data_IF_859778593445
#
_entry.id   IF_859778593445
#
_cell.length_a   1.000
_cell.length_b   1.000
_cell.length_c   1.000
_cell.angle_alpha   90.00
_cell.angle_beta   90.00
_cell.angle_gamma   90.00
#
_symmetry.space_group_name_H-M   'P 1'
#
loop_
_entity.id
_entity.type
_entity.pdbx_description
1 polymer ?
#
# COMPACT_ATOMS: atom_id res chain seq x y z
N UNK A 1 -27.74 18.24 -27.51
CA UNK A 1 -27.44 17.47 -28.50
C UNK A 1 -27.28 16.12 -28.81
N UNK A 2 -28.09 16.14 -29.85
CA UNK A 2 -27.92 14.53 -30.47
C UNK A 2 -26.52 14.39 -31.28
N UNK A 3 -26.07 13.22 -30.99
CA UNK A 3 -24.66 12.77 -31.44
C UNK A 3 -25.13 12.64 -32.74
N UNK A 4 -24.15 13.13 -33.88
CA UNK A 4 -23.57 13.44 -35.03
C UNK A 4 -22.45 12.97 -35.76
N UNK A 5 -22.71 11.93 -36.55
CA UNK A 5 -21.67 11.65 -37.12
C UNK A 5 -21.44 11.43 -38.48
N UNK A 6 -20.59 12.27 -39.56
CA UNK A 6 -20.55 12.79 -40.89
C UNK A 6 -20.81 11.84 -41.93
N UNK A 7 -20.48 10.65 -41.51
CA UNK A 7 -20.58 9.28 -42.49
C UNK A 7 -21.43 8.61 -42.34
N UNK A 8 -22.58 8.65 -41.05
CA UNK A 8 -23.50 7.64 -41.14
C UNK A 8 -24.97 8.53 -40.29
N UNK A 9 -24.81 10.01 -39.67
CA UNK A 9 -26.05 10.90 -39.54
C UNK A 9 -26.01 10.54 -38.01
N UNK A 10 -27.32 11.07 -37.82
CA UNK A 10 -27.51 10.91 -36.04
C UNK A 10 -27.39 9.58 -35.52
N UNK A 11 -27.28 9.52 -34.00
CA UNK A 11 -27.01 8.09 -33.78
C UNK A 11 -27.96 7.40 -33.17
N UNK A 12 -29.13 8.29 -32.77
CA UNK A 12 -30.60 6.94 -32.55
C UNK A 12 -31.03 6.58 -33.82
N UNK A 13 -30.61 7.10 -35.25
CA UNK A 13 -31.46 6.44 -36.13
C UNK A 13 -30.21 5.31 -36.68
N UNK A 14 -29.22 5.79 -36.07
CA UNK A 14 -28.13 4.37 -36.83
C UNK A 14 -28.47 3.28 -35.22
N UNK A 15 -28.22 4.01 -34.48
CA UNK A 15 -28.49 2.74 -33.44
C UNK A 15 -29.18 1.68 -33.63
N UNK A 16 -30.85 2.59 -33.92
CA UNK A 16 -31.95 1.90 -33.85
C UNK A 16 -32.19 0.68 -35.12
N UNK A 17 -31.70 0.94 -36.17
CA UNK A 17 -31.74 0.30 -37.20
C UNK A 17 -30.68 -0.89 -37.55
N UNK A 18 -29.27 -0.74 -36.29
CA UNK A 18 -28.20 -1.93 -36.37
C UNK A 18 -28.84 -3.04 -35.11
N UNK A 19 -30.02 -2.44 -34.49
CA UNK A 19 -30.22 -3.87 -32.91
C UNK A 19 -30.32 -4.69 -33.60
N UNK A 20 -30.57 -5.16 -34.55
CA UNK A 20 -30.70 -6.91 -35.16
C UNK A 20 -29.45 -7.84 -35.29
N UNK A 21 -28.61 -6.53 -35.63
CA UNK A 21 -26.94 -7.06 -35.39
C UNK A 21 -26.35 -7.61 -33.67
N UNK A 22 -26.65 -6.27 -33.54
CA UNK A 22 -26.01 -6.25 -31.76
C UNK A 22 -27.08 -7.75 -31.10
N UNK A 23 -28.30 -8.15 -31.52
CA UNK A 23 -29.12 -9.34 -30.92
C UNK A 23 -28.64 -10.77 -31.58
N UNK A 24 -28.26 -10.86 -32.81
CA UNK A 24 -27.58 -11.76 -33.39
C UNK A 24 -25.92 -11.73 -32.50
N UNK A 25 -25.46 -11.23 -32.05
CA UNK A 25 -24.18 -10.97 -31.85
C UNK A 25 -24.59 -11.75 -30.19
N UNK A 26 -25.40 -10.93 -29.35
CA UNK A 26 -25.75 -11.34 -28.00
C UNK A 26 -26.43 -12.93 -28.16
N UNK A 27 -26.76 -13.36 -28.95
CA UNK A 27 -27.38 -14.78 -28.72
C UNK A 27 -26.38 -15.84 -29.33
N UNK A 28 -25.20 -15.64 -29.41
CA UNK A 28 -24.15 -16.31 -29.55
C UNK A 28 -23.87 -16.97 -27.78
N UNK A 29 -23.83 -15.65 -27.14
CA UNK A 29 -22.95 -15.62 -25.95
C UNK A 29 -24.39 -15.83 -24.68
N UNK A 30 -25.46 -16.06 -25.21
CA UNK A 30 -26.51 -16.80 -24.32
C UNK A 30 -26.08 -18.08 -23.09
N UNK A 31 -25.32 -18.69 -23.91
CA UNK A 31 -24.89 -20.42 -23.39
C UNK A 31 -23.92 -19.93 -22.52
N UNK A 32 -23.40 -18.71 -22.24
CA UNK A 32 -22.25 -18.56 -21.58
C UNK A 32 -22.19 -17.55 -20.39
N UNK A 33 -23.65 -17.52 -20.37
CA UNK A 33 -24.05 -16.56 -19.62
C UNK A 33 -24.15 -16.83 -17.93
N UNK A 34 -24.09 -16.06 -16.97
CA UNK A 34 -23.18 -16.74 -15.40
C UNK A 34 -24.46 -15.02 -14.82
N UNK A 35 -24.09 -15.92 -13.24
CA UNK A 35 -24.64 -14.93 -12.72
C UNK A 35 -25.56 -14.31 -11.92
N UNK A 36 -27.12 -14.91 -12.84
CA UNK A 36 -28.01 -14.05 -13.04
C UNK A 36 -28.15 -13.07 -14.17
N UNK A 37 -27.55 -12.80 -14.85
CA UNK A 37 -27.08 -12.14 -16.19
C UNK A 37 -28.41 -12.26 -17.12
N UNK A 38 -28.96 -11.88 -18.05
CA UNK A 38 -29.96 -12.03 -18.71
C UNK A 38 -29.96 -11.57 -20.23
N UNK A 39 -30.71 -12.45 -21.26
CA UNK A 39 -30.43 -11.85 -22.68
C UNK A 39 -30.17 -10.29 -22.95
N UNK A 40 -30.50 -9.51 -22.24
CA UNK A 40 -31.63 -8.21 -22.19
C UNK A 40 -30.30 -6.64 -21.76
N UNK A 41 -29.67 -7.88 -20.91
CA UNK A 41 -27.71 -7.39 -20.25
C UNK A 41 -27.23 -7.54 -21.08
N UNK A 42 -27.08 -8.63 -21.99
CA UNK A 42 -25.88 -8.62 -22.98
C UNK A 42 -26.52 -7.75 -24.53
N UNK A 43 -27.62 -7.60 -24.91
CA UNK A 43 -28.00 -6.55 -25.66
C UNK A 43 -27.76 -5.15 -25.55
N UNK A 44 -28.02 -4.80 -23.57
CA UNK A 44 -27.65 -3.56 -23.29
C UNK A 44 -26.41 -2.89 -23.64
N UNK A 45 -25.67 -3.89 -22.87
CA UNK A 45 -24.11 -4.20 -23.02
C UNK A 45 -23.36 -4.39 -24.47
N UNK A 46 -23.84 -4.83 -25.60
CA UNK A 46 -23.51 -5.03 -27.11
C UNK A 46 -23.86 -3.33 -27.36
N UNK A 47 -24.80 -2.71 -27.11
CA UNK A 47 -25.64 -1.60 -27.55
C UNK A 47 -24.47 -0.69 -27.26
N UNK A 48 -23.76 -0.69 -25.96
CA UNK A 48 -22.93 0.27 -25.72
C UNK A 48 -21.75 -0.24 -26.88
N UNK A 49 -21.54 -1.01 -27.36
CA UNK A 49 -20.50 -1.28 -27.97
C UNK A 49 -20.39 -1.00 -29.65
N UNK A 50 -21.99 -0.90 -29.55
CA UNK A 50 -22.44 -0.28 -31.25
C UNK A 50 -22.63 1.23 -31.29
N UNK A 51 -22.72 1.70 -30.03
CA UNK A 51 -22.85 3.47 -29.89
C UNK A 51 -20.90 3.92 -30.08
N UNK A 52 -20.18 3.23 -29.46
CA UNK A 52 -18.60 3.46 -29.50
C UNK A 52 -18.58 3.31 -30.74
N UNK A 53 -18.67 2.42 -31.54
CA UNK A 53 -18.89 1.98 -32.57
C UNK A 53 -18.85 3.12 -33.80
N UNK A 54 -20.18 3.61 -33.81
CA UNK A 54 -20.79 4.55 -34.37
C UNK A 54 -20.15 5.85 -34.26
N UNK A 55 -19.56 6.18 -32.95
CA UNK A 55 -18.74 7.47 -32.50
C UNK A 55 -16.77 7.64 -33.31
N UNK A 56 -16.94 6.57 -33.49
CA UNK A 56 -15.79 6.21 -33.92
C UNK A 56 -15.19 6.03 -35.43
N UNK A 57 -16.18 5.44 -35.91
CA UNK A 57 -16.42 5.24 -37.22
C UNK A 57 -15.89 6.44 -38.41
N UNK A 58 -14.52 5.91 -38.89
CA UNK A 58 -14.16 6.96 -40.11
C UNK A 58 -13.68 5.98 -41.49
N UNK A 59 -14.58 6.12 -42.55
CA UNK A 59 -14.16 5.18 -43.76
C UNK A 59 -13.08 5.26 -44.19
N UNK A 60 -12.61 7.29 -43.98
CA UNK A 60 -11.29 6.98 -44.69
C UNK A 60 -9.93 6.86 -44.04
N UNK A 61 -10.29 6.26 -42.70
CA UNK A 61 -9.16 5.78 -42.19
C UNK A 61 -8.57 4.11 -42.73
N UNK A 62 -9.83 3.49 -43.07
CA UNK A 62 -9.35 2.20 -43.58
C UNK A 62 -8.64 1.73 -44.82
N UNK A 63 -8.57 3.12 -45.96
CA UNK A 63 -7.69 2.70 -46.89
C UNK A 63 -8.59 2.08 -48.16
N UNK A 64 -9.92 1.80 -48.03
CA UNK A 64 -10.93 1.30 -48.66
C UNK A 64 -10.83 -0.41 -48.57
N UNK A 65 -10.14 -0.99 -47.05
CA UNK A 65 -10.17 -1.97 -46.65
C UNK A 65 -11.57 -2.15 -46.06
N UNK A 66 -12.43 -1.27 -45.40
CA UNK A 66 -13.74 -1.45 -44.55
C UNK A 66 -14.97 -0.21 -44.94
N UNK A 67 -15.81 -0.49 -45.59
CA UNK A 67 -16.89 0.82 -45.97
C UNK A 67 -18.00 0.82 -45.59
N UNK A 68 -18.43 -0.58 -45.19
CA UNK A 68 -19.38 -1.12 -44.39
C UNK A 68 -19.38 -0.58 -43.14
N UNK A 69 -20.63 0.05 -42.64
CA UNK A 69 -20.52 0.41 -41.32
C UNK A 69 -20.41 -0.99 -40.23
N UNK A 70 -21.37 -1.99 -41.06
CA UNK A 70 -21.44 -3.00 -39.89
C UNK A 70 -20.60 -3.90 -39.82
N UNK A 71 -19.15 -3.84 -40.50
CA UNK A 71 -18.43 -4.79 -40.96
C UNK A 71 -17.44 -3.96 -39.69
N UNK A 72 -17.42 -2.93 -39.50
CA UNK A 72 -16.50 -2.19 -38.52
C UNK A 72 -17.14 -2.15 -36.78
N UNK A 73 -18.60 -2.16 -36.77
CA UNK A 73 -19.03 -2.24 -35.75
C UNK A 73 -19.45 -3.87 -34.96
N UNK A 74 -19.18 -5.00 -35.84
CA UNK A 74 -19.66 -6.43 -35.44
C UNK A 74 -18.06 -6.55 -34.42
N UNK A 75 -17.35 -6.36 -34.72
CA UNK A 75 -16.06 -6.84 -33.70
C UNK A 75 -16.00 -5.59 -32.43
N UNK A 76 -16.45 -5.00 -32.88
CA UNK A 76 -16.87 -3.60 -31.10
C UNK A 76 -17.90 -3.97 -30.43
N UNK A 77 -19.19 -5.05 -30.77
CA UNK A 77 -20.22 -5.36 -30.39
C UNK A 77 -19.77 -6.40 -29.48
N UNK A 78 -19.11 -7.26 -30.21
CA UNK A 78 -18.28 -9.03 -29.75
C UNK A 78 -17.50 -8.16 -29.10
N UNK A 79 -16.39 -7.58 -28.86
CA UNK A 79 -15.60 -7.28 -27.69
C UNK A 79 -16.18 -6.72 -26.65
N UNK A 80 -17.21 -5.66 -26.76
CA UNK A 80 -18.10 -5.51 -25.82
C UNK A 80 -18.25 -6.13 -24.96
N UNK A 81 -19.46 -7.06 -25.33
CA UNK A 81 -19.99 -8.01 -24.53
C UNK A 81 -18.57 -9.19 -23.96
N UNK A 82 -17.98 -9.52 -24.66
CA UNK A 82 -16.65 -10.28 -23.98
C UNK A 82 -15.80 -9.23 -23.13
N UNK A 83 -15.71 -8.27 -22.88
CA UNK A 83 -15.22 -7.47 -21.96
C UNK A 83 -15.90 -7.56 -20.75
N UNK A 84 -17.49 -7.45 -20.78
CA UNK A 84 -18.20 -7.63 -19.82
C UNK A 84 -18.24 -8.98 -19.23
N UNK A 85 -19.02 -9.94 -20.14
CA UNK A 85 -18.50 -11.03 -19.54
C UNK A 85 -17.10 -11.43 -18.66
N UNK A 86 -15.95 -11.24 -19.22
CA UNK A 86 -14.46 -11.48 -18.66
C UNK A 86 -14.64 -11.30 -17.00
N UNK A 87 -15.31 -9.97 -16.41
CA UNK A 87 -15.54 -9.52 -15.72
C UNK A 87 -16.81 -9.70 -14.81
N UNK A 88 -17.85 -10.35 -15.11
CA UNK A 88 -19.01 -10.20 -14.48
C UNK A 88 -19.68 -11.42 -14.70
N UNK A 89 -19.07 -12.44 -15.32
CA UNK A 89 -19.78 -13.79 -15.49
C UNK A 89 -20.11 -14.24 -14.45
N UNK A 90 -18.79 -14.48 -12.91
CA UNK A 90 -18.98 -14.97 -12.18
C UNK A 90 -19.50 -14.40 -10.64
N UNK A 91 -20.09 -14.63 -10.08
CA UNK A 91 -20.87 -14.78 -8.85
C UNK A 91 -19.47 -13.91 -7.93
N UNK A 92 -18.43 -14.60 -7.73
CA UNK A 92 -17.03 -14.08 -7.22
C UNK A 92 -15.92 -13.76 -8.10
N UNK A 93 -15.40 -12.86 -8.17
CA UNK A 93 -14.36 -12.00 -9.05
C UNK A 93 -13.58 -12.86 -9.10
N UNK A 94 -13.31 -13.21 -10.35
CA UNK A 94 -12.15 -14.07 -10.00
C UNK A 94 -10.88 -13.54 -10.60
N UNK A 95 -9.31 -13.60 -10.44
CA UNK A 95 -8.28 -13.12 -10.88
C UNK A 95 -8.05 -13.62 -12.16
N UNK A 96 -7.22 -12.77 -12.97
CA UNK A 96 -7.24 -13.49 -14.96
C UNK A 96 -6.53 -14.67 -14.91
N UNK A 97 -5.37 -14.39 -13.93
CA UNK A 97 -4.33 -15.61 -14.28
C UNK A 97 -4.91 -17.09 -14.23
N UNK A 98 -5.93 -17.01 -13.20
CA UNK A 98 -6.61 -18.01 -12.93
C UNK A 98 -7.41 -18.53 -14.11
N UNK A 99 -8.24 -17.48 -14.76
CA UNK A 99 -9.45 -17.78 -15.89
C UNK A 99 -8.47 -18.09 -17.12
N UNK A 100 -7.25 -17.85 -17.12
CA UNK A 100 -6.38 -18.12 -18.63
C UNK A 100 -5.96 -19.39 -18.54
N UNK A 101 -5.56 -19.64 -17.47
CA UNK A 101 -4.79 -21.30 -17.05
C UNK A 101 -6.08 -22.16 -17.31
N UNK A 102 -7.16 -21.62 -16.60
CA UNK A 102 -8.61 -22.52 -16.41
C UNK A 102 -9.08 -22.85 -18.23
N UNK A 103 -9.01 -22.10 -18.81
CA UNK A 103 -9.38 -21.81 -20.34
C UNK A 103 -8.25 -22.59 -20.78
N UNK A 104 -7.20 -22.73 -20.67
CA UNK A 104 -5.96 -24.11 -21.17
C UNK A 104 -6.33 -25.29 -21.08
N UNK A 105 -6.44 -25.43 -19.62
CA UNK A 105 -6.52 -27.09 -19.33
C UNK A 105 -7.29 -27.49 -19.69
N UNK A 106 -8.80 -26.78 -19.91
CA UNK A 106 -9.75 -27.66 -20.35
C UNK A 106 -9.96 -27.26 -21.95
N UNK A 107 -9.44 -26.66 -22.40
CA UNK A 107 -8.64 -26.51 -24.27
C UNK A 107 -7.87 -27.77 -24.72
N UNK A 108 -7.46 -28.00 -23.39
CA UNK A 108 -6.36 -29.56 -23.86
C UNK A 108 -6.97 -30.97 -23.34
N UNK A 109 -7.95 -30.50 -22.57
CA UNK A 109 -8.92 -31.93 -21.51
C UNK A 109 -8.46 -32.30 -20.25
N UNK A 110 -7.60 -31.93 -19.82
CA UNK A 110 -6.32 -31.93 -18.44
C UNK A 110 -7.06 -31.77 -17.49
N UNK A 111 -8.57 -31.96 -17.32
CA UNK A 111 -9.24 -30.96 -16.13
C UNK A 111 -9.65 -32.53 -15.11
N UNK A 112 -9.21 -33.93 -15.27
CA UNK A 112 -9.37 -34.77 -14.50
C UNK A 112 -7.58 -35.13 -14.22
N UNK A 113 -6.89 -34.48 -14.38
CA UNK A 113 -5.58 -35.04 -14.85
C UNK A 113 -4.49 -34.46 -13.38
N UNK A 114 -4.24 -34.88 -12.57
CA UNK A 114 -3.42 -34.40 -11.16
C UNK A 114 -2.38 -32.97 -11.47
N UNK A 115 -2.46 -32.23 -10.22
CA UNK A 115 -1.79 -31.18 -10.34
C UNK A 115 -0.22 -30.84 -10.71
N UNK A 116 0.09 -32.57 -10.48
CA UNK A 116 1.74 -32.78 -10.48
C UNK A 116 1.78 -33.20 -12.09
N UNK A 117 0.71 -33.61 -12.52
CA UNK A 117 1.01 -33.96 -13.72
C UNK A 117 0.65 -32.17 -14.93
N UNK A 118 -0.10 -31.62 -14.77
CA UNK A 118 -0.62 -30.45 -15.09
C UNK A 118 1.08 -29.36 -15.42
N UNK A 119 1.33 -29.71 -13.94
CA UNK A 119 2.89 -28.85 -13.42
C UNK A 119 3.80 -29.16 -14.50
N UNK A 120 4.30 -30.36 -14.75
CA UNK A 120 5.02 -31.43 -15.54
C UNK A 120 4.91 -30.99 -17.15
N UNK A 121 3.56 -30.51 -17.74
CA UNK A 121 3.08 -30.78 -18.73
C UNK A 121 3.29 -29.16 -19.19
N UNK A 122 3.16 -28.49 -18.54
CA UNK A 122 3.05 -26.39 -18.17
C UNK A 122 4.21 -25.82 -17.92
N UNK A 123 4.66 -26.38 -16.61
CA UNK A 123 6.16 -25.62 -15.89
C UNK A 123 5.44 -24.89 -15.16
N UNK A 124 3.79 -24.59 -14.94
CA UNK A 124 3.50 -24.27 -13.90
C UNK A 124 3.82 -23.98 -12.55
N UNK A 125 4.07 -23.18 -11.37
CA UNK A 125 3.90 -23.58 -9.76
C UNK A 125 2.94 -24.66 -9.18
N UNK A 126 3.34 -25.44 -8.48
CA UNK A 126 2.35 -26.36 -8.25
C UNK A 126 0.99 -25.87 -7.25
N UNK A 127 1.40 -24.42 -6.13
CA UNK A 127 0.15 -23.63 -5.52
C UNK A 127 -0.70 -23.16 -6.76
N UNK A 128 -0.06 -22.53 -7.73
CA UNK A 128 -1.06 -21.73 -8.76
C UNK A 128 -1.74 -23.18 -10.07
N UNK A 129 -1.40 -23.95 -9.69
CA UNK A 129 -2.25 -25.24 -10.40
C UNK A 129 -3.57 -25.97 -9.04
N UNK A 130 -2.97 -26.02 -8.35
CA UNK A 130 -3.69 -26.26 -7.25
C UNK A 130 -4.83 -25.10 -7.15
N UNK A 131 -4.60 -23.99 -6.96
CA UNK A 131 -5.96 -22.77 -7.02
C UNK A 131 -6.53 -22.77 -8.08
N UNK A 132 -6.04 -23.28 -9.40
CA UNK A 132 -6.98 -23.17 -10.61
C UNK A 132 -8.07 -24.45 -10.19
N UNK A 133 -7.47 -25.66 -10.04
CA UNK A 133 -8.18 -27.28 -9.87
C UNK A 133 -9.02 -26.78 -8.85
N UNK A 134 -8.61 -26.20 -8.13
CA UNK A 134 -9.72 -25.76 -6.87
C UNK A 134 -10.75 -25.33 -7.28
N UNK A 135 -10.78 -24.16 -8.01
CA UNK A 135 -11.57 -22.98 -8.73
C UNK A 135 -12.45 -23.83 -10.27
N UNK A 136 -11.53 -25.08 -10.81
CA UNK A 136 -12.43 -26.30 -11.37
C UNK A 136 -13.87 -26.98 -10.38
N UNK A 137 -13.65 -27.64 -9.74
CA UNK A 137 -14.26 -28.41 -8.47
C UNK A 137 -15.29 -26.85 -7.79
N UNK A 138 -15.15 -25.75 -7.37
CA UNK A 138 -15.83 -25.36 -6.47
C UNK A 138 -16.75 -24.33 -6.97
N UNK A 139 -17.22 -24.55 -8.43
CA UNK A 139 -17.83 -22.97 -9.32
C UNK A 139 -19.52 -22.74 -9.58
N UNK A 140 -20.13 -24.39 -9.11
CA UNK A 140 -21.39 -24.22 -9.03
C UNK A 140 -21.98 -23.89 -7.51
N UNK A 141 -22.10 -22.11 -7.79
CA UNK A 141 -22.80 -21.73 -6.74
C UNK A 141 -24.11 -21.98 -6.77
N UNK A 142 -24.28 -22.56 -5.97
CA UNK A 142 -25.78 -22.88 -5.64
C UNK A 142 -26.72 -22.08 -4.44
N UNK A 143 -28.44 -22.33 -4.50
CA UNK A 143 -29.06 -21.21 -4.43
C UNK A 143 -28.90 -21.69 -2.76
N UNK A 144 -29.21 -20.63 -2.17
CA UNK A 144 -29.52 -21.12 -0.29
C UNK A 144 -30.41 -21.19 -0.44
N UNK A 145 -31.60 -20.97 -1.37
CA UNK A 145 -32.83 -21.08 -1.41
C UNK A 145 -33.39 -22.11 -2.31
N UNK A 146 -32.42 -23.02 -2.58
CA UNK A 146 -33.25 -24.42 -3.02
C UNK A 146 -33.36 -25.20 -1.96
N UNK A 147 -34.70 -25.66 -2.41
CA UNK A 147 -35.18 -27.27 -1.86
C UNK A 147 -34.61 -27.82 -1.89
N UNK A 148 -34.03 -28.66 -1.11
CA UNK A 148 -33.01 -29.94 -0.76
C UNK A 148 -34.65 -31.35 0.32
N UNK A 149 -35.00 -30.98 0.56
CA UNK A 149 -36.20 -31.80 1.34
C UNK A 149 -37.75 -31.42 0.79
N UNK A 150 -38.86 -31.62 0.25
CA UNK A 150 -40.42 -31.41 0.26
C UNK A 150 -40.90 -32.42 1.15
N UNK A 151 -41.22 -32.13 2.29
CA UNK A 151 -41.74 -32.86 3.61
C UNK A 151 -42.99 -31.53 3.86
N UNK A 152 -43.59 -31.24 4.29
CA UNK A 152 -44.64 -30.88 5.17
C UNK A 152 -44.46 -29.11 5.18
N UNK A 153 -43.05 -29.12 5.29
CA UNK A 153 -42.39 -27.88 5.16
C UNK A 153 -40.92 -27.63 4.20
N UNK A 154 -41.67 -27.17 2.88
CA UNK A 154 -40.05 -26.94 1.94
C UNK A 154 -38.85 -26.72 2.91
N UNK A 155 -37.90 -27.13 2.79
CA UNK A 155 -36.34 -27.38 3.76
C UNK A 155 -35.51 -27.33 2.36
N UNK A 156 -34.92 -25.83 2.99
CA UNK A 156 -34.14 -24.99 2.16
C UNK A 156 -32.93 -25.16 2.16
N UNK A 157 -31.53 -25.14 1.52
CA UNK A 157 -30.40 -25.34 1.63
C UNK A 157 -29.94 -24.31 2.73
N UNK A 158 -30.33 -23.09 3.06
CA UNK A 158 -30.54 -21.96 4.02
C UNK A 158 -30.80 -22.81 5.22
N UNK A 159 -31.71 -23.25 5.12
CA UNK A 159 -32.21 -23.88 6.66
C UNK A 159 -31.46 -25.24 7.35
N UNK A 160 -30.51 -25.88 6.31
CA UNK A 160 -29.76 -26.67 6.91
C UNK A 160 -28.11 -26.27 7.04
N UNK A 161 -28.10 -25.30 7.17
CA UNK A 161 -26.23 -24.35 7.05
C UNK A 161 -26.34 -23.82 8.41
N UNK A 162 -25.64 -24.87 9.23
CA UNK A 162 -25.18 -24.41 11.12
C UNK A 162 -24.94 -22.94 10.97
N UNK A 163 -26.18 -22.69 12.13
CA UNK A 163 -25.69 -21.31 12.07
C UNK A 163 -24.24 -20.94 13.31
N UNK A 164 -23.36 -20.89 12.16
CA UNK A 164 -22.10 -20.74 12.69
C UNK A 164 -22.57 -19.34 13.75
N UNK A 165 -22.73 -19.37 15.02
CA UNK A 165 -22.29 -18.41 16.24
C UNK A 165 -20.93 -17.56 15.28
N UNK A 166 -20.93 -16.46 14.83
CA UNK A 166 -19.68 -16.10 14.48
C UNK A 166 -19.33 -15.20 15.96
N UNK A 167 -18.42 -16.10 16.65
CA UNK A 167 -17.38 -15.58 17.76
C UNK A 167 -16.59 -14.89 17.80
N UNK A 168 -15.98 -14.25 16.40
CA UNK A 168 -15.37 -13.72 15.95
C UNK A 168 -15.36 -12.10 16.55
N UNK A 169 -16.44 -11.33 17.06
CA UNK A 169 -15.99 -10.25 17.67
C UNK A 169 -15.07 -10.48 19.27
N UNK A 170 -15.52 -11.78 19.93
CA UNK A 170 -14.48 -12.00 20.94
C UNK A 170 -12.93 -12.50 20.61
N UNK A 171 -12.87 -12.59 19.63
CA UNK A 171 -11.40 -12.99 19.31
C UNK A 171 -10.58 -11.55 18.75
N UNK A 172 -11.72 -10.65 18.30
CA UNK A 172 -11.16 -9.29 17.43
C UNK A 172 -10.25 -8.41 18.91
N UNK A 173 -11.67 -8.04 20.06
CA UNK A 173 -10.91 -7.51 21.39
C UNK A 173 -9.66 -8.04 21.87
N UNK A 174 -9.29 -9.31 22.10
CA UNK A 174 -8.62 -10.18 22.76
C UNK A 174 -6.93 -9.63 21.47
N UNK A 175 -7.11 -9.60 20.22
CA UNK A 175 -6.21 -9.06 18.99
C UNK A 175 -6.24 -7.79 19.50
N UNK A 176 -6.74 -6.67 19.30
CA UNK A 176 -6.63 -5.42 19.25
C UNK A 176 -6.05 -4.91 20.81
N UNK A 177 -5.54 -5.60 21.95
CA UNK A 177 -5.30 -5.70 22.61
C UNK A 177 -3.67 -5.84 23.03
N UNK A 178 -3.59 -6.61 21.95
CA UNK A 178 -1.90 -7.18 21.60
C UNK A 178 -1.01 -6.20 20.84
N UNK A 179 -2.00 -5.04 20.03
CA UNK A 179 -1.74 -4.78 19.41
C UNK A 179 -1.05 -3.18 19.59
N UNK A 180 0.01 -2.35 19.10
CA UNK A 180 0.29 -0.94 19.76
C UNK A 180 -0.73 -0.05 19.50
N UNK A 181 -0.39 1.23 20.34
CA UNK A 181 -1.65 2.43 20.11
C UNK A 181 -1.71 2.61 18.54
N UNK A 182 -0.57 2.72 18.03
CA UNK A 182 -0.39 3.35 16.62
C UNK A 182 -0.74 2.31 15.82
N UNK A 183 -0.65 0.66 16.29
CA UNK A 183 -1.32 0.04 14.97
C UNK A 183 -2.36 -0.73 14.96
N UNK A 184 -2.96 0.03 16.26
CA UNK A 184 -4.71 -0.27 16.65
C UNK A 184 -5.35 0.65 16.11
N UNK A 185 -4.61 1.77 16.01
CA UNK A 185 -5.11 3.43 15.05
C UNK A 185 -5.23 3.20 13.83
N UNK A 186 -4.19 2.31 13.43
CA UNK A 186 -3.60 2.33 11.43
C UNK A 186 -5.09 1.14 11.36
N UNK A 187 -5.00 0.10 11.92
CA UNK A 187 -5.96 -0.66 11.33
C UNK A 187 -7.54 -0.73 11.73
N UNK A 188 -7.69 0.51 12.95
CA UNK A 188 -9.34 1.11 13.13
C UNK A 188 -9.25 2.35 11.75
N UNK A 189 -8.67 3.18 11.55
CA UNK A 189 -8.89 3.74 10.41
C UNK A 189 -9.38 2.67 9.01
N UNK A 190 -8.19 1.42 8.92
CA UNK A 190 -8.41 0.87 8.05
C UNK A 190 -9.88 0.03 7.80
N UNK A 191 -10.26 -0.40 9.29
CA UNK A 191 -11.57 -1.29 9.58
C UNK A 191 -12.73 -0.29 8.99
N UNK A 192 -12.51 1.25 8.84
CA UNK A 192 -13.11 2.73 8.44
C UNK A 192 -13.29 2.80 7.04
N UNK A 193 -12.36 1.66 6.43
CA UNK A 193 -12.43 1.72 4.89
C UNK A 193 -11.53 3.13 4.28
N UNK A 194 -10.98 3.78 4.95
CA UNK A 194 -9.66 4.47 4.45
C UNK A 194 -8.52 3.70 4.11
N UNK A 195 -8.16 4.35 2.68
CA UNK A 195 -7.13 4.38 1.58
C UNK A 195 -5.71 4.61 2.71
N UNK A 196 -4.40 3.55 1.88
CA UNK A 196 -3.29 3.84 2.80
C UNK A 196 -2.57 5.37 2.75
N UNK A 197 -2.71 5.99 1.64
CA UNK A 197 -2.67 6.89 1.63
C UNK A 197 -3.42 8.68 2.56
N UNK A 198 -4.30 8.21 2.68
CA UNK A 198 -5.41 8.90 3.26
C UNK A 198 -5.26 8.61 5.41
N UNK A 199 -5.37 7.48 5.74
CA UNK A 199 -4.53 6.94 6.84
C UNK A 199 -2.83 7.60 6.75
N UNK A 200 -2.39 7.55 6.07
CA UNK A 200 -1.04 8.42 6.22
C UNK A 200 -0.64 9.86 6.07
N UNK A 201 -1.99 10.08 6.06
CA UNK A 201 -2.14 12.02 6.72
C UNK A 201 -2.82 11.88 7.52
N UNK A 202 -3.72 11.29 8.29
CA UNK A 202 -4.11 10.75 9.41
C UNK A 202 -2.77 11.04 10.67
N UNK A 203 -2.34 9.75 10.59
CA UNK A 203 -1.55 9.50 11.75
C UNK A 203 0.22 10.21 11.22
N UNK A 204 0.05 10.97 10.55
CA UNK A 204 1.32 12.44 10.16
C UNK A 204 2.80 11.80 9.58
N UNK A 205 2.53 10.11 8.98
CA UNK A 205 3.73 9.49 8.35
C UNK A 205 3.39 9.13 6.57
N UNK A 206 4.33 8.45 6.03
CA UNK A 206 4.13 8.33 4.86
C UNK A 206 3.46 6.93 4.41
N UNK A 207 2.73 7.11 3.61
CA UNK A 207 1.71 5.78 1.95
C UNK A 207 2.94 4.69 2.82
N UNK A 208 3.83 4.50 2.96
CA UNK A 208 4.91 3.84 2.94
C UNK A 208 4.66 2.81 4.35
N UNK A 209 5.23 3.67 5.24
CA UNK A 209 5.05 3.63 6.79
C UNK A 209 3.85 2.55 6.88
N UNK A 210 2.62 3.48 6.54
CA UNK A 210 1.51 2.77 6.83
C UNK A 210 1.11 1.26 6.30
N UNK A 211 1.95 0.75 5.13
CA UNK A 211 1.65 -0.32 4.26
C UNK A 211 2.80 -1.16 5.00
N UNK A 212 3.92 -0.81 5.81
CA UNK A 212 4.61 -1.91 6.54
C UNK A 212 3.71 -1.94 7.85
N UNK A 213 3.40 -1.19 8.49
CA UNK A 213 2.57 -1.74 9.50
C UNK A 213 1.51 -2.41 9.56
N UNK A 214 0.55 -2.25 8.67
CA UNK A 214 -0.60 -3.03 8.06
C UNK A 214 -0.11 -4.60 7.66
N UNK A 215 1.17 -5.09 6.77
CA UNK A 215 1.71 -6.14 6.97
C UNK A 215 2.06 -6.72 8.06
N UNK A 216 3.00 -6.37 9.27
CA UNK A 216 3.30 -6.27 10.26
C UNK A 216 2.04 -6.55 11.23
N UNK A 217 0.92 -5.92 10.96
CA UNK A 217 -0.57 -6.46 11.56
C UNK A 217 -0.95 -7.86 11.29
N UNK A 218 -0.89 -7.87 10.05
CA UNK A 218 -1.27 -9.29 9.38
C UNK A 218 -0.49 -10.43 9.68
N UNK A 219 0.60 -10.12 9.77
CA UNK A 219 1.69 -11.30 10.44
C UNK A 219 1.39 -11.41 11.69
N UNK A 220 1.32 -10.54 12.89
CA UNK A 220 0.95 -10.71 14.21
C UNK A 220 -0.51 -11.76 14.12
N UNK A 221 -1.51 -11.47 13.23
CA UNK A 221 -2.90 -11.68 13.41
C UNK A 221 -2.57 -13.58 13.33
N UNK A 222 -1.76 -13.58 11.92
CA UNK A 222 -1.52 -14.58 11.53
C UNK A 222 -0.90 -15.73 12.33
N UNK A 223 -0.19 -15.02 13.26
CA UNK A 223 0.41 -15.87 14.76
C UNK A 223 -0.50 -15.91 15.52
N UNK A 224 -1.20 -14.97 15.98
CA UNK A 224 -2.41 -15.45 16.90
C UNK A 224 -3.42 -15.99 16.71
N UNK A 225 -3.41 -16.05 15.29
CA UNK A 225 -5.21 -17.45 14.96
C UNK A 225 -4.10 -19.09 14.99
N UNK A 226 -2.79 -18.79 15.03
CA UNK A 226 -2.35 -20.42 15.30
C UNK A 226 -1.82 -20.37 16.70
N UNK A 227 -2.55 -19.87 17.86
CA UNK A 227 -2.30 -19.84 18.90
C UNK A 227 -0.84 -19.94 19.68
N UNK A 228 0.30 -19.03 18.92
CA UNK A 228 1.56 -19.05 18.95
C UNK A 228 1.67 -17.33 19.54
N UNK A 229 0.48 -16.88 19.60
CA UNK A 229 0.88 -15.42 20.56
C UNK A 229 -0.60 -15.75 21.34
N UNK A 230 0.10 -15.62 22.73
CA UNK A 230 -1.10 -15.27 23.77
C UNK A 230 -1.18 -14.40 24.57
N UNK A 231 -1.97 -13.98 25.53
CA UNK A 231 -2.26 -12.36 26.66
C UNK A 231 -0.75 -12.61 27.08
N UNK A 232 -0.91 -13.66 27.45
CA UNK A 232 -0.19 -14.14 28.42
C UNK A 232 1.91 -13.42 28.50
N UNK A 233 2.78 -13.66 27.37
CA UNK A 233 3.92 -13.30 26.72
C UNK A 233 3.94 -11.89 26.83
N UNK A 234 2.12 -11.40 25.76
CA UNK A 234 2.26 -9.58 26.09
C UNK A 234 2.29 -9.10 27.21
N UNK A 235 1.51 -9.17 27.95
CA UNK A 235 1.10 -8.54 29.31
C UNK A 235 2.61 -9.12 30.07
N UNK A 236 3.26 -10.22 29.87
CA UNK A 236 4.84 -9.87 30.82
C UNK A 236 5.63 -8.73 29.77
N UNK A 237 5.81 -8.56 28.65
CA UNK A 237 6.51 -7.60 28.00
C UNK A 237 6.38 -6.45 28.15
N UNK A 238 4.97 -6.46 28.26
CA UNK A 238 4.59 -4.96 28.48
C UNK A 238 4.56 -4.30 29.61
N UNK A 239 4.46 -5.35 31.46
CA UNK A 239 4.82 -4.75 32.58
C UNK A 239 6.18 -4.79 33.01
N UNK A 240 6.67 -5.70 31.76
CA UNK A 240 8.43 -5.38 32.38
C UNK A 240 8.49 -4.19 31.54
N UNK A 241 8.50 -3.44 30.79
CA UNK A 241 8.08 -2.24 30.15
C UNK A 241 7.79 -1.03 30.84
N UNK A 242 6.26 -1.01 30.96
CA UNK A 242 5.83 -0.23 31.91
C UNK A 242 6.23 0.19 33.24
N UNK A 243 6.42 -1.37 34.14
CA UNK A 243 7.16 -1.02 35.82
C UNK A 243 8.60 -0.21 35.43
N UNK A 244 9.59 -0.33 34.11
CA UNK A 244 10.67 0.07 34.06
C UNK A 244 10.55 1.65 33.51
N UNK A 245 9.26 2.01 32.98
CA UNK A 245 8.67 2.92 32.35
C UNK A 245 7.89 4.42 33.84
N UNK A 246 7.43 3.60 34.69
CA UNK A 246 6.89 4.19 35.79
C UNK A 246 7.60 5.04 36.75
N UNK A 247 9.09 4.39 36.70
CA UNK A 247 9.93 5.07 37.62
C UNK A 247 11.06 6.32 36.91
N UNK A 248 10.67 6.24 35.67
CA UNK A 248 11.70 7.12 34.77
C UNK A 248 10.42 9.32 34.70
N UNK A 249 10.41 10.13 35.34
CA UNK A 249 9.90 11.06 34.86
C UNK A 249 10.51 11.52 33.51
N UNK A 250 9.64 11.46 32.84
CA UNK A 250 9.77 12.12 31.00
C UNK A 250 9.77 13.47 31.14
N UNK A 251 11.04 13.81 30.83
CA UNK A 251 11.07 15.08 29.90
C UNK A 251 10.87 15.28 28.59
N UNK A 252 9.78 16.00 28.11
CA UNK A 252 9.74 15.96 26.73
C UNK A 252 10.19 17.31 26.36
N UNK A 253 11.19 16.91 25.51
CA UNK A 253 11.49 17.97 24.44
C UNK A 253 10.70 18.37 23.44
N UNK A 254 10.63 19.63 23.42
CA UNK A 254 9.54 19.91 22.34
C UNK A 254 10.24 19.53 21.05
N UNK A 255 9.27 19.46 20.71
CA UNK A 255 9.76 18.81 18.33
C UNK A 255 10.38 20.13 18.12
N UNK A 256 12.16 20.41 18.16
CA UNK A 256 12.49 21.13 16.95
C UNK A 256 12.74 20.42 15.95
N UNK A 257 11.45 20.86 14.80
CA UNK A 257 11.62 21.01 13.76
C UNK A 257 12.86 21.48 13.25
N UNK A 258 13.76 21.06 12.43
CA UNK A 258 14.32 21.96 11.71
C UNK A 258 15.29 22.88 11.66
N UNK A 259 15.78 22.56 13.08
CA UNK A 259 17.14 23.99 13.32
C UNK A 259 18.96 23.48 13.17
N UNK A 260 19.24 24.39 12.33
CA UNK A 260 20.81 23.97 12.61
C UNK A 260 21.87 23.52 13.73
N UNK A 261 22.36 22.01 13.89
CA UNK A 261 22.22 21.97 15.25
C UNK A 261 24.09 21.13 15.07
N UNK A 262 24.77 21.04 16.61
CA UNK A 262 25.74 20.40 16.69
C UNK A 262 25.33 19.27 17.77
N UNK A 263 25.54 17.87 17.38
CA UNK A 263 25.78 16.72 18.45
C UNK A 263 27.29 16.35 19.00
N UNK A 264 27.24 16.17 20.57
CA UNK A 264 28.71 15.80 21.00
C UNK A 264 28.11 14.13 21.35
N UNK A 265 28.96 13.55 21.37
CA UNK A 265 29.40 11.83 21.09
C UNK A 265 30.87 11.53 21.69
N UNK A 266 30.69 10.34 21.96
CA UNK A 266 31.71 9.58 22.38
C UNK A 266 32.66 9.62 21.28
N UNK A 267 32.83 9.77 20.22
CA UNK A 267 33.89 9.97 18.94
C UNK A 267 34.32 11.58 18.45
N UNK A 268 33.43 12.31 19.19
CA UNK A 268 33.90 13.63 18.88
C UNK A 268 32.40 14.25 18.39
N UNK A 269 32.99 15.65 17.81
CA UNK A 269 32.01 16.68 17.52
C UNK A 269 31.11 16.42 16.02
N UNK A 270 29.59 15.93 16.08
CA UNK A 270 28.85 16.09 14.94
C UNK A 270 28.15 17.36 14.07
N UNK A 271 28.49 17.63 13.03
CA UNK A 271 27.97 18.58 12.67
C UNK A 271 26.55 18.43 11.61
N UNK A 272 25.18 18.48 11.59
CA UNK A 272 24.79 18.37 10.83
C UNK A 272 24.77 19.12 9.40
N UNK A 273 24.15 18.57 8.41
CA UNK A 273 24.22 19.40 7.05
C UNK A 273 24.01 21.12 7.16
N UNK A 274 22.98 21.18 7.92
CA UNK A 274 22.72 22.74 7.88
C UNK A 274 23.33 23.59 8.74
N UNK A 275 23.70 22.93 9.95
CA UNK A 275 24.75 23.57 10.53
C UNK A 275 26.44 23.80 9.81
N UNK A 276 26.73 22.90 9.05
CA UNK A 276 27.67 23.34 7.99
C UNK A 276 27.21 24.15 7.36
N UNK A 277 26.39 23.82 6.33
CA UNK A 277 25.74 25.28 5.42
C UNK A 277 25.68 26.59 6.07
N UNK A 278 25.57 26.54 7.27
CA UNK A 278 25.03 28.51 8.49
C UNK A 278 26.94 28.50 8.39
N UNK A 279 27.73 27.17 8.86
CA UNK A 279 28.84 27.82 9.61
C UNK A 279 29.89 27.88 7.81
N UNK A 280 29.47 27.49 6.65
CA UNK A 280 29.89 27.79 5.28
C UNK A 280 31.31 26.96 5.18
N UNK A 281 31.28 25.98 5.95
CA UNK A 281 32.67 24.92 6.63
C UNK A 281 32.07 23.39 5.47
N UNK A 282 33.38 23.06 4.76
CA UNK A 282 33.41 22.25 4.45
C UNK A 282 34.56 20.52 4.70
N UNK A 283 34.35 19.43 4.24
CA UNK A 283 35.35 18.38 4.57
C UNK A 283 36.70 18.75 4.17
N UNK A 284 37.88 18.65 5.13
CA UNK A 284 39.09 19.21 4.86
C UNK A 284 39.42 20.55 5.52
N UNK A 285 38.15 21.39 5.45
CA UNK A 285 38.61 22.83 6.46
C UNK A 285 38.93 22.58 7.92
N UNK A 286 39.34 23.12 8.81
CA UNK A 286 39.72 23.12 10.31
C UNK A 286 38.65 24.30 10.89
N UNK A 287 38.39 23.78 12.22
CA UNK A 287 37.48 24.28 13.26
C UNK A 287 38.56 24.34 14.33
N UNK A 288 37.99 26.03 15.03
CA UNK A 288 38.72 25.76 16.68
C UNK A 288 37.52 25.58 17.30
N UNK A 289 37.43 24.92 18.80
CA UNK A 289 36.88 25.05 19.24
C UNK A 289 37.30 24.99 21.12
N UNK A 290 36.38 26.36 21.16
CA UNK A 290 36.69 26.92 22.49
C UNK A 290 35.54 26.95 23.54
N UNK A 291 36.06 26.96 24.90
CA UNK A 291 35.07 26.77 26.04
C UNK A 291 35.61 28.30 26.42
N UNK A 292 34.27 29.29 26.83
CA UNK A 292 33.67 30.41 27.48
C UNK A 292 33.07 29.95 29.00
N UNK A 293 34.00 29.66 30.04
CA UNK A 293 33.35 30.02 31.44
C UNK A 293 32.36 30.72 32.13
N UNK A 294 32.77 31.90 31.34
CA UNK A 294 31.74 33.18 31.91
C UNK A 294 30.47 33.23 31.70
N UNK A 295 29.99 32.69 30.12
CA UNK A 295 28.45 32.21 29.40
C UNK A 295 28.35 31.02 29.50
N UNK A 296 28.70 29.99 29.90
CA UNK A 296 28.98 28.77 29.63
C UNK A 296 28.83 28.27 28.46
N UNK A 297 29.50 28.41 27.23
CA UNK A 297 29.20 28.53 26.02
C UNK A 297 30.37 27.43 25.25
N UNK A 298 30.21 26.57 24.28
CA UNK A 298 31.07 25.73 23.38
C UNK A 298 31.22 27.01 22.47
N UNK A 299 32.26 27.89 21.58
CA UNK A 299 32.65 28.45 20.85
C UNK A 299 33.61 27.66 19.67
N UNK A 300 32.75 28.02 18.33
CA UNK A 300 32.71 27.30 17.20
C UNK A 300 33.62 28.41 16.40
N UNK A 301 34.68 28.52 15.93
CA UNK A 301 34.89 29.19 15.00
C UNK A 301 36.14 28.81 13.91
N UNK A 302 35.70 29.01 12.61
CA UNK A 302 36.22 28.56 11.57
C UNK A 302 37.72 29.49 11.65
N UNK A 303 38.91 28.42 11.58
CA UNK A 303 40.29 29.16 11.38
C UNK A 303 41.23 28.14 10.47
N UNK A 304 42.21 28.68 9.93
CA UNK A 304 43.32 27.71 9.22
C UNK A 304 44.21 27.10 10.17
N UNK A 305 44.38 26.97 11.38
CA UNK A 305 44.68 25.97 12.20
C UNK A 305 43.75 25.56 13.43
N UNK A 306 43.58 24.59 13.43
CA UNK A 306 42.14 24.07 14.53
C UNK A 306 41.93 22.27 14.29
N UNK A 307 41.19 21.44 14.44
CA UNK A 307 40.73 20.21 13.67
C UNK A 307 40.23 20.38 12.76
N UNK A 308 40.39 19.16 12.19
CA UNK A 308 39.64 18.78 10.51
C UNK A 308 38.85 18.27 10.49
N UNK A 309 37.95 18.74 9.69
CA UNK A 309 36.44 18.31 9.60
C UNK A 309 36.62 17.04 7.96
N UNK A 310 35.65 16.17 8.61
CA UNK A 310 35.49 14.60 8.23
C UNK A 310 34.54 15.16 7.17
N UNK A 311 33.67 13.69 6.60
CA UNK A 311 32.77 13.66 6.07
C UNK A 311 32.29 12.62 6.66
N UNK A 312 30.44 12.58 7.42
CA UNK A 312 30.07 11.63 8.10
C UNK A 312 29.38 10.79 7.86
N UNK A 313 28.27 11.36 6.70
CA UNK A 313 27.12 10.59 6.29
C UNK A 313 27.29 11.25 4.84
N UNK A 314 26.40 10.56 3.94
CA UNK A 314 26.50 10.47 2.33
C UNK A 314 25.47 12.11 2.29
N UNK A 315 24.81 12.49 3.41
CA UNK A 315 23.84 13.54 3.47
C UNK A 315 24.38 14.68 3.68
N UNK A 316 25.65 15.18 3.54
CA UNK A 316 26.54 16.01 3.84
C UNK A 316 26.86 16.69 5.37
N UNK A 317 26.77 16.19 6.12
CA UNK A 317 27.13 16.18 7.62
C UNK A 317 27.96 16.11 8.07
N UNK A 318 28.96 16.96 8.78
CA UNK A 318 30.46 16.75 9.14
C UNK A 318 30.46 16.28 10.55
N UNK A 319 32.06 15.75 10.51
CA UNK A 319 32.18 15.29 11.88
C UNK A 319 33.65 16.04 12.52
N UNK A 320 34.36 16.35 13.35
CA UNK A 320 35.70 16.30 14.16
C UNK A 320 35.81 14.96 14.96
N UNK A 321 36.94 14.46 14.66
CA UNK A 321 37.19 12.89 15.29
C UNK A 321 38.62 13.11 16.23
N UNK A 322 38.39 13.63 17.47
CA UNK A 322 39.71 13.80 18.07
C UNK A 322 39.33 13.67 19.59
N UNK A 323 40.11 12.29 19.96
CA UNK A 323 40.35 11.55 21.64
C UNK A 323 40.32 12.35 22.31
N UNK A 324 41.38 13.54 22.30
CA UNK A 324 41.55 14.93 22.89
C UNK A 324 40.89 15.37 23.05
N UNK A 325 40.01 16.14 22.11
CA UNK A 325 38.70 16.93 22.31
C UNK A 325 37.80 16.33 23.32
N UNK A 326 37.69 14.89 23.36
CA UNK A 326 36.35 14.36 23.72
C UNK A 326 36.93 13.94 25.14
N UNK A 327 37.91 14.02 25.51
CA UNK A 327 38.47 14.33 27.00
C UNK A 327 38.72 15.55 27.58
N UNK A 328 38.83 16.53 26.88
CA UNK A 328 38.73 17.78 27.00
C UNK A 328 37.21 18.32 27.24
N UNK A 329 36.29 18.22 26.57
CA UNK A 329 34.85 18.18 26.84
C UNK A 329 34.35 17.27 28.18
N UNK A 330 34.80 16.02 28.47
CA UNK A 330 34.53 15.55 29.38
C UNK A 330 34.99 16.38 30.96
N UNK A 331 36.29 17.26 30.88
CA UNK A 331 37.09 17.84 31.89
C UNK A 331 36.32 19.05 32.12
N UNK A 332 35.31 19.34 31.32
CA UNK A 332 34.14 20.69 31.01
C UNK A 332 32.75 20.08 31.42
N UNK A 333 32.83 18.97 32.02
CA UNK A 333 31.21 18.30 32.25
C UNK A 333 30.52 18.50 31.29
N UNK A 334 30.61 18.96 30.16
CA UNK A 334 29.49 18.91 28.85
C UNK A 334 29.10 17.87 28.69
N UNK A 335 27.90 17.94 28.77
CA UNK A 335 26.92 16.88 28.63
C UNK A 335 26.80 16.34 26.99
N UNK A 336 26.69 15.04 26.57
CA UNK A 336 26.62 14.31 25.44
C UNK A 336 25.40 14.39 24.95
N UNK A 337 24.74 15.40 23.92
CA UNK A 337 23.77 15.34 23.70
C UNK A 337 23.73 16.09 22.27
N UNK A 338 22.50 16.61 21.80
CA UNK A 338 22.71 17.28 20.92
C UNK A 338 21.66 19.13 20.94
N UNK A 339 22.85 20.22 20.84
CA UNK A 339 22.43 21.67 21.09
C UNK A 339 22.15 21.78 19.68
N UNK A 340 21.46 23.20 19.92
CA UNK A 340 21.00 24.11 18.49
C UNK A 340 22.10 24.94 18.77
N UNK A 341 22.42 24.82 17.36
CA UNK A 341 23.43 26.28 17.04
C UNK A 341 23.24 27.55 17.02
N UNK A 342 24.17 28.59 17.62
CA UNK A 342 23.56 30.30 17.52
C UNK A 342 24.93 30.80 16.66
N UNK A 343 24.45 31.77 16.20
CA UNK A 343 25.27 33.15 15.48
C UNK A 343 25.90 33.97 16.69
N UNK A 344 26.81 34.30 17.12
CA UNK A 344 26.82 35.66 17.47
C UNK A 344 27.03 37.18 16.77
N UNK A 345 26.28 37.81 16.77
CA UNK A 345 25.97 39.23 16.24
C UNK A 345 27.29 40.11 16.47
N UNK A 346 28.61 39.30 16.64
CA UNK A 346 30.02 40.17 16.63
C UNK A 346 30.85 39.98 15.43
N UNK A 347 31.49 40.73 15.21
CA UNK A 347 32.54 41.63 14.42
C UNK A 347 33.69 39.89 13.62
N UNK A 348 33.13 39.04 14.17
CA UNK A 348 33.87 37.57 13.86
C UNK A 348 32.81 36.44 13.71
N UNK A 349 32.94 36.32 12.68
CA UNK A 349 32.01 34.68 12.48
C UNK A 349 32.07 33.39 13.30
N UNK A 350 31.45 33.84 14.58
CA UNK A 350 31.41 32.92 15.74
C UNK A 350 30.21 32.18 16.46
N UNK A 351 29.93 30.94 15.95
CA UNK A 351 29.37 30.43 16.23
C UNK A 351 29.37 29.59 18.10
N UNK A 352 28.39 29.47 18.22
CA UNK A 352 28.20 29.11 19.35
C UNK A 352 26.68 28.13 20.09
N UNK A 353 27.35 27.10 20.77
CA UNK A 353 26.59 26.74 21.62
C UNK A 353 25.45 26.82 23.05
N UNK A 354 24.98 27.25 23.59
CA UNK A 354 24.89 27.32 24.83
C UNK A 354 24.73 25.40 25.40
N UNK A 355 25.31 26.16 26.66
CA UNK A 355 25.54 24.49 27.84
C UNK A 355 24.65 24.95 28.72
N UNK A 356 23.86 24.28 28.95
CA UNK A 356 22.90 24.22 29.87
C UNK A 356 23.84 23.81 31.19
N UNK A 357 24.10 24.87 32.20
CA UNK A 357 24.58 24.99 33.42
C UNK A 357 23.76 23.65 34.63
N UNK A 358 24.39 22.59 35.05
CA UNK A 358 23.80 21.66 35.91
C UNK A 358 23.50 22.32 37.11
N UNK A 359 22.34 22.27 37.54
CA UNK A 359 21.84 23.17 38.57
C UNK A 359 22.53 21.87 40.07
#
# INVERSE_FOLDING_TARGET
MEAYNPHLGYEAEVIQNNMRMVHAVAKKYTVVIGNGLDYDDLVSIGTFGLIEAFRNYDPSRFNGKVTAFSTYAFPMIRWSIQKYLRSNRYAVRIPRLILDRLAFIRKQGWVDDSAEDIVLKTGWKLADVHDVLKHIEGWSVSSLDQVISQDDKDLTMLDVLPSVADYTGINVQEFLDILASTERTILTLRMEGLTQGQMAKHVHKSQVYVSRVLNRIKDKYSRFQSGELTREEFVMSNKIRESQMSSIEWFVDEKTTYNPSIGLNKHGIHVNRRAANMMKCEAGQCLRVGFDPSTNRLVIQRGENGLKLRKWDKSGGLQLVNKHLVSWLEQKTVERKRYALHESQGTYYTYYIELESRA
#
